data_IF_531609500464
#
_entry.id   IF_531609500464
#
_cell.length_a   1.000
_cell.length_b   1.000
_cell.length_c   1.000
_cell.angle_alpha   90.00
_cell.angle_beta   90.00
_cell.angle_gamma   90.00
#
_symmetry.space_group_name_H-M   'P 1'
#
loop_
_entity.id
_entity.type
_entity.pdbx_description
1 polymer ?
#
# COMPACT_ATOMS: atom_id res chain seq x y z
N UNK A 1 14.66 -1.03 -14.35
CA UNK A 1 13.69 0.04 -14.51
C UNK A 1 12.41 -0.26 -13.89
N UNK A 2 11.79 0.28 -13.40
CA UNK A 2 11.03 0.39 -12.50
C UNK A 2 9.58 1.02 -13.16
N UNK A 3 8.75 1.01 -12.49
CA UNK A 3 7.69 1.77 -12.88
C UNK A 3 6.80 2.24 -11.62
N UNK A 4 5.62 2.74 -11.40
CA UNK A 4 5.02 3.86 -10.80
C UNK A 4 3.34 2.64 -10.37
N UNK A 5 3.54 1.56 -11.26
CA UNK A 5 2.65 0.58 -11.36
C UNK A 5 2.87 -0.26 -10.15
N UNK A 6 1.87 0.05 -8.85
CA UNK A 6 2.00 -1.22 -7.83
C UNK A 6 2.31 -2.53 -7.88
N UNK A 7 3.02 -3.19 -7.34
CA UNK A 7 3.38 -4.56 -7.30
C UNK A 7 3.99 -5.03 -8.79
N UNK A 8 4.58 -3.79 -9.21
CA UNK A 8 5.51 -4.30 -10.71
C UNK A 8 6.74 -4.58 -10.17
N UNK A 9 7.10 -5.46 -10.78
CA UNK A 9 8.54 -5.81 -10.61
C UNK A 9 9.46 -4.97 -11.36
N UNK A 10 10.77 -4.76 -10.77
CA UNK A 10 11.84 -4.35 -11.34
C UNK A 10 12.45 -5.03 -12.32
N UNK A 11 12.90 -4.35 -13.71
CA UNK A 11 13.75 -4.86 -14.69
C UNK A 11 14.30 -4.74 -14.59
N UNK A 12 16.00 -5.97 -14.86
CA UNK A 12 17.19 -6.00 -14.37
C UNK A 12 17.51 -5.23 -13.10
N UNK A 13 16.71 -5.86 -11.68
CA UNK A 13 16.98 -5.59 -10.60
C UNK A 13 18.45 -5.42 -10.00
N UNK A 14 19.13 -7.40 -10.40
CA UNK A 14 20.39 -7.48 -9.70
C UNK A 14 21.29 -6.61 -10.03
N UNK A 15 21.27 -5.30 -11.17
CA UNK A 15 22.51 -4.40 -10.80
C UNK A 15 22.08 -3.56 -9.91
N UNK A 16 20.66 -3.25 -9.10
CA UNK A 16 20.74 -2.44 -8.43
C UNK A 16 20.64 -3.48 -6.82
N UNK A 17 20.65 -4.61 -6.78
CA UNK A 17 20.58 -5.56 -5.27
C UNK A 17 22.11 -5.85 -5.21
N UNK A 18 23.12 -6.06 -6.32
CA UNK A 18 24.50 -6.00 -5.92
C UNK A 18 25.51 -4.58 -5.66
N UNK A 19 24.98 -3.88 -6.41
CA UNK A 19 25.36 -2.38 -5.91
C UNK A 19 24.77 -2.17 -4.33
N UNK A 20 23.79 -2.55 -3.83
CA UNK A 20 23.37 -2.05 -2.71
C UNK A 20 24.18 -2.83 -1.55
N UNK A 21 24.47 -3.75 -1.85
CA UNK A 21 24.82 -4.80 -1.33
C UNK A 21 26.48 -4.58 -1.19
N UNK A 22 27.29 -4.13 -2.19
CA UNK A 22 28.87 -3.65 -2.69
C UNK A 22 28.92 -2.61 -1.42
N UNK A 23 27.43 -1.79 -1.39
CA UNK A 23 26.91 -0.27 -0.58
C UNK A 23 27.49 -0.67 1.04
N UNK A 24 26.60 -1.47 1.43
CA UNK A 24 26.29 -1.80 2.96
C UNK A 24 27.63 -2.09 3.18
N UNK A 25 29.29 -2.77 2.34
CA UNK A 25 30.57 -3.47 2.56
C UNK A 25 31.27 -2.44 2.58
N UNK A 26 30.19 -1.23 2.32
CA UNK A 26 31.75 0.11 2.35
C UNK A 26 32.01 0.49 0.89
N UNK A 27 31.81 -0.12 -0.32
CA UNK A 27 32.45 -0.55 -1.55
C UNK A 27 31.57 0.85 -2.17
N UNK A 28 32.56 1.36 -2.73
CA UNK A 28 31.97 3.24 -3.69
C UNK A 28 31.80 2.44 -4.85
N UNK A 29 30.43 3.60 -5.43
CA UNK A 29 30.40 2.75 -6.70
C UNK A 29 28.72 3.70 -7.11
N UNK A 30 28.38 2.58 -8.36
CA UNK A 30 27.29 3.79 -8.77
C UNK A 30 26.12 2.89 -9.68
N UNK A 31 24.95 3.10 -9.53
CA UNK A 31 23.93 2.79 -10.15
C UNK A 31 22.73 3.53 -10.81
N UNK A 32 22.18 3.22 -12.31
CA UNK A 32 20.92 4.09 -12.78
C UNK A 32 19.81 3.01 -12.74
N UNK A 33 18.51 3.52 -11.95
CA UNK A 33 17.37 3.51 -12.08
C UNK A 33 16.31 4.23 -13.03
N UNK A 34 15.86 3.79 -14.05
CA UNK A 34 14.94 4.31 -14.81
C UNK A 34 13.26 3.93 -14.08
N UNK A 35 12.64 5.07 -13.87
CA UNK A 35 11.08 4.88 -13.66
C UNK A 35 10.09 5.44 -15.29
N UNK A 36 9.57 5.00 -15.30
CA UNK A 36 8.03 4.85 -16.39
C UNK A 36 7.18 5.44 -15.42
N UNK A 37 6.47 6.83 -15.49
CA UNK A 37 5.39 7.60 -14.83
C UNK A 37 4.28 7.14 -15.93
N UNK A 38 3.06 6.97 -14.80
CA UNK A 38 1.56 6.63 -15.65
C UNK A 38 1.31 7.88 -16.44
N UNK A 39 1.73 9.60 -16.71
CA UNK A 39 1.55 10.17 -17.22
C UNK A 39 2.25 10.08 -18.40
N UNK A 40 3.33 9.08 -18.40
CA UNK A 40 4.10 8.92 -19.77
C UNK A 40 5.23 9.31 -19.53
N UNK A 41 5.67 10.25 -18.32
CA UNK A 41 7.44 10.76 -18.34
C UNK A 41 8.26 9.75 -17.98
N UNK A 42 9.54 10.31 -17.83
CA UNK A 42 10.55 9.41 -17.63
C UNK A 42 11.26 9.64 -16.31
N UNK A 43 11.15 9.37 -15.70
CA UNK A 43 12.34 9.57 -14.54
C UNK A 43 13.88 8.92 -14.61
N UNK A 44 14.57 9.67 -14.41
CA UNK A 44 16.10 8.94 -13.86
C UNK A 44 16.63 9.07 -12.63
N UNK A 45 16.94 8.17 -12.23
CA UNK A 45 17.75 8.28 -10.43
C UNK A 45 19.29 7.33 -10.97
N UNK A 46 20.53 8.57 -10.60
CA UNK A 46 21.34 7.93 -10.35
C UNK A 46 21.65 8.14 -8.99
N UNK A 47 22.02 6.82 -8.32
CA UNK A 47 22.70 6.92 -7.05
C UNK A 47 24.09 6.41 -7.17
N UNK A 48 25.18 7.09 -6.08
CA UNK A 48 26.26 7.41 -6.46
C UNK A 48 26.37 6.93 -4.64
N UNK A 49 27.23 6.13 -4.70
CA UNK A 49 27.71 6.00 -3.02
C UNK A 49 28.98 6.51 -3.12
N UNK A 50 30.24 6.83 -2.47
CA UNK A 50 31.30 7.19 -2.17
C UNK A 50 32.18 6.24 -1.32
N UNK A 51 31.50 5.37 -0.16
CA UNK A 51 32.18 5.01 0.39
C UNK A 51 32.14 4.89 1.82
N UNK A 52 31.50 6.56 2.36
CA UNK A 52 30.36 6.81 3.31
C UNK A 52 29.55 7.77 3.50
N UNK A 53 29.05 8.59 2.12
CA UNK A 53 27.77 8.84 1.88
C UNK A 53 27.09 8.51 0.81
N UNK A 54 25.79 8.54 0.61
CA UNK A 54 25.10 7.83 -0.64
C UNK A 54 24.58 9.38 -1.50
N UNK A 55 24.27 9.80 -2.34
CA UNK A 55 23.70 10.78 -3.17
C UNK A 55 23.43 10.24 -4.51
N UNK A 56 22.17 10.95 -4.35
CA UNK A 56 20.89 10.84 -5.74
C UNK A 56 20.82 12.15 -6.62
N UNK A 57 21.07 11.85 -8.22
CA UNK A 57 20.62 12.43 -9.40
C UNK A 57 19.48 12.27 -10.01
N UNK A 58 18.13 12.82 -9.44
CA UNK A 58 17.22 12.70 -10.14
C UNK A 58 17.12 13.33 -11.33
N UNK A 59 16.45 12.91 -12.12
CA UNK A 59 16.24 14.12 -13.42
C UNK A 59 14.72 13.48 -13.92
N UNK A 60 13.93 14.43 -14.32
CA UNK A 60 12.61 14.05 -15.16
C UNK A 60 12.28 14.94 -16.30
N UNK A 61 12.07 13.28 -17.27
CA UNK A 61 11.55 14.07 -18.79
C UNK A 61 10.65 13.66 -18.72
N UNK A 62 9.99 15.17 -20.01
CA UNK A 62 8.25 15.12 -20.15
C UNK A 62 8.33 15.25 -21.40
N UNK A 63 7.33 14.78 -22.23
CA UNK A 63 6.75 15.33 -23.64
C UNK A 63 5.90 16.41 -23.08
N UNK A 64 6.16 17.45 -24.11
CA UNK A 64 5.94 18.82 -24.14
C UNK A 64 4.94 19.09 -25.18
N UNK A 65 3.93 20.04 -25.43
CA UNK A 65 2.61 20.50 -26.48
C UNK A 65 3.29 19.76 -28.03
N UNK A 66 4.48 20.51 -28.01
CA UNK A 66 4.48 19.57 -29.41
C UNK A 66 5.25 18.22 -29.69
N UNK A 67 5.18 17.44 -28.63
CA UNK A 67 5.63 16.09 -28.91
C UNK A 67 7.13 15.89 -28.69
N UNK A 68 7.75 16.74 -28.25
CA UNK A 68 9.22 16.44 -28.19
C UNK A 68 10.00 16.82 -26.14
N UNK A 69 11.00 15.72 -26.38
CA UNK A 69 11.47 15.75 -24.87
C UNK A 69 12.01 16.70 -24.15
N UNK A 70 11.40 17.04 -23.10
CA UNK A 70 12.32 18.13 -22.39
C UNK A 70 12.28 17.60 -20.81
N UNK A 71 13.23 18.35 -20.29
CA UNK A 71 13.77 17.79 -19.16
C UNK A 71 12.99 19.11 -18.16
N UNK A 72 12.35 18.19 -17.39
CA UNK A 72 10.92 19.27 -16.80
C UNK A 72 11.86 19.18 -15.03
N UNK A 73 12.49 18.17 -14.43
CA UNK A 73 13.48 18.79 -13.46
C UNK A 73 14.78 17.83 -13.33
N UNK A 74 15.63 18.50 -12.42
CA UNK A 74 16.82 17.89 -12.31
C UNK A 74 17.09 18.44 -10.05
N UNK A 75 17.62 17.56 -10.09
CA UNK A 75 18.33 17.72 -8.93
C UNK A 75 19.77 16.76 -8.24
N UNK A 76 20.07 17.25 -7.28
CA UNK A 76 21.38 16.55 -6.60
C UNK A 76 20.85 16.88 -5.39
N UNK A 77 20.77 15.70 -4.38
CA UNK A 77 20.41 15.44 -2.93
C UNK A 77 21.12 13.95 -2.59
N UNK A 78 21.99 14.55 -1.11
CA UNK A 78 22.57 13.67 -0.32
C UNK A 78 21.62 13.27 0.40
N UNK A 79 21.46 11.35 0.80
CA UNK A 79 20.95 10.66 1.72
C UNK A 79 21.15 11.19 3.01
N UNK A 80 20.06 11.32 3.84
CA UNK A 80 20.16 11.85 4.93
C UNK A 80 20.70 10.15 5.99
N UNK A 81 19.72 9.10 5.50
CA UNK A 81 20.18 7.68 5.62
C UNK A 81 19.16 6.82 4.82
N UNK A 82 19.62 5.78 4.80
CA UNK A 82 19.29 4.39 3.71
C UNK A 82 19.33 3.14 4.35
N UNK A 83 18.55 2.39 4.28
CA UNK A 83 18.33 0.87 3.86
C UNK A 83 18.23 0.23 2.94
N UNK A 84 19.10 -0.84 2.94
CA UNK A 84 18.37 -2.00 1.73
C UNK A 84 18.23 -3.09 2.95
N UNK A 85 17.07 -3.47 2.98
CA UNK A 85 16.20 -4.70 3.95
C UNK A 85 16.66 -6.01 2.87
N UNK A 86 16.86 -7.47 3.54
CA UNK A 86 16.78 -8.46 3.61
C UNK A 86 15.77 -9.27 2.40
N UNK A 87 14.71 -8.64 2.76
CA UNK A 87 13.04 -8.66 1.58
C UNK A 87 13.31 -7.83 0.23
N UNK A 88 14.27 -6.93 0.08
CA UNK A 88 13.89 -6.08 -0.79
C UNK A 88 14.02 -4.95 -0.89
N UNK A 89 13.70 -4.07 0.09
CA UNK A 89 13.44 -2.79 0.01
C UNK A 89 14.42 -1.82 0.19
N UNK A 90 14.36 -0.93 -0.27
CA UNK A 90 15.53 0.33 -0.31
C UNK A 90 14.87 1.29 -0.19
N UNK A 91 14.91 1.36 1.09
CA UNK A 91 14.10 2.69 1.63
C UNK A 91 15.08 3.56 2.42
N UNK A 92 14.93 5.04 2.26
CA UNK A 92 15.89 6.29 2.26
C UNK A 92 15.38 7.50 2.37
N UNK A 93 15.55 8.43 2.89
CA UNK A 93 15.70 10.00 3.71
C UNK A 93 16.15 10.73 2.57
N UNK A 94 15.92 11.47 2.01
CA UNK A 94 16.72 12.81 1.20
C UNK A 94 16.82 14.03 2.22
N UNK A 95 18.40 14.20 2.35
CA UNK A 95 18.33 15.28 3.47
C UNK A 95 17.38 16.81 2.54
N UNK A 96 16.68 17.19 3.58
CA UNK A 96 15.79 18.52 3.06
C UNK A 96 16.54 19.62 3.87
N UNK A 97 16.79 20.61 3.12
CA UNK A 97 17.21 21.76 3.46
C UNK A 97 16.33 22.53 4.88
N UNK A 98 16.95 22.90 5.67
CA UNK A 98 16.79 23.76 7.18
C UNK A 98 16.08 25.52 6.52
N UNK A 99 15.12 25.70 7.39
CA UNK A 99 14.95 26.91 7.44
C UNK A 99 15.98 27.87 7.69
N UNK A 100 16.13 28.85 6.85
CA UNK A 100 15.37 29.70 5.84
C UNK A 100 15.40 29.19 4.70
N UNK A 101 16.21 28.11 3.86
CA UNK A 101 16.20 27.71 2.90
C UNK A 101 14.66 26.92 2.27
N UNK A 102 14.65 27.80 1.18
CA UNK A 102 13.09 27.36 0.76
C UNK A 102 13.34 25.57 -0.07
N UNK A 103 12.92 24.91 0.09
CA UNK A 103 12.67 23.45 -0.89
C UNK A 103 11.22 23.29 -0.85
N UNK A 104 11.25 22.73 -2.49
CA UNK A 104 9.84 21.80 -3.01
C UNK A 104 9.75 20.51 -2.42
N UNK A 105 10.67 19.92 -1.58
CA UNK A 105 10.71 18.64 -0.25
C UNK A 105 10.36 19.32 0.87
N UNK A 106 9.40 18.39 0.55
CA UNK A 106 8.48 18.61 2.24
C UNK A 106 8.82 17.26 2.97
N UNK A 107 8.43 15.99 2.24
CA UNK A 107 9.27 14.92 2.98
C UNK A 107 9.92 14.47 1.92
N UNK A 108 11.42 14.22 2.55
CA UNK A 108 12.33 13.13 2.33
C UNK A 108 12.12 11.82 2.07
N UNK A 109 11.02 11.37 2.62
CA UNK A 109 11.19 9.53 2.58
C UNK A 109 10.96 9.46 1.20
N UNK A 110 11.29 7.81 1.01
CA UNK A 110 11.36 7.23 -0.40
C UNK A 110 11.44 5.39 -0.21
N UNK A 111 10.56 5.24 -0.95
CA UNK A 111 10.63 3.38 -0.94
C UNK A 111 10.45 3.33 -2.38
N UNK A 112 11.35 2.00 -2.49
CA UNK A 112 11.54 1.25 -3.78
C UNK A 112 11.89 -0.17 -3.49
N UNK A 113 11.04 -0.85 -4.03
CA UNK A 113 11.25 -2.49 -4.48
C UNK A 113 11.94 -2.60 -5.51
N UNK A 114 13.24 -3.27 -4.98
CA UNK A 114 14.20 -3.88 -5.88
C UNK A 114 14.09 -5.27 -6.13
N UNK A 115 13.89 -5.96 -5.29
CA UNK A 115 13.80 -7.88 -5.21
C UNK A 115 12.37 -7.54 -6.14
N UNK A 116 11.92 -9.00 -7.02
CA UNK A 116 10.96 -8.89 -7.46
C UNK A 116 10.32 -9.85 -6.63
N UNK A 117 8.63 -9.81 -6.70
CA UNK A 117 7.50 -10.41 -5.84
C UNK A 117 7.97 -11.86 -7.19
N UNK A 118 7.12 -13.25 -6.45
CA UNK A 118 6.85 -14.01 -7.46
C UNK A 118 5.44 -13.60 -8.40
N UNK A 119 5.14 -14.33 -9.33
CA UNK A 119 3.66 -13.55 -9.67
C UNK A 119 2.31 -14.06 -8.89
N UNK A 120 2.44 -15.42 -8.04
CA UNK A 120 1.77 -15.88 -7.35
C UNK A 120 1.18 -14.36 -6.51
N UNK A 121 3.04 -14.05 -5.69
CA UNK A 121 2.53 -13.38 -4.37
C UNK A 121 1.62 -12.05 -4.98
N UNK A 122 2.26 -11.51 -6.24
CA UNK A 122 1.56 -10.42 -7.11
C UNK A 122 0.24 -10.59 -7.43
N UNK A 123 0.24 -11.49 -7.62
CA UNK A 123 -1.87 -11.87 -8.04
C UNK A 123 -2.53 -11.67 -6.38
N UNK A 124 -1.71 -12.75 -5.81
CA UNK A 124 -2.42 -12.37 -4.38
C UNK A 124 -2.51 -10.93 -3.95
N UNK A 125 -1.36 -10.32 -3.71
CA UNK A 125 -1.82 -8.90 -3.22
C UNK A 125 -2.61 -7.88 -4.11
N UNK A 126 -2.96 -8.14 -5.26
CA UNK A 126 -3.26 -7.32 -6.02
C UNK A 126 -4.92 -7.41 -5.39
N UNK A 127 -5.21 -9.01 -5.77
CA UNK A 127 -6.51 -9.39 -5.37
C UNK A 127 -7.11 -9.28 -3.89
N UNK A 128 -6.50 -9.24 -2.68
CA UNK A 128 -6.87 -9.63 -1.64
C UNK A 128 -6.42 -8.57 -0.92
N UNK A 129 -5.41 -7.60 -1.05
CA UNK A 129 -4.83 -6.37 -0.15
C UNK A 129 -5.00 -5.49 -0.67
N UNK A 130 -4.51 -5.24 -1.80
CA UNK A 130 -4.70 -3.92 -2.43
C UNK A 130 -5.38 -2.77 -2.29
N UNK A 131 -7.08 -3.15 -2.75
CA UNK A 131 -8.00 -2.01 -2.16
C UNK A 131 -8.43 -2.28 -0.84
N UNK A 132 -7.70 -2.81 0.27
CA UNK A 132 -7.83 -2.70 1.27
C UNK A 132 -6.99 -1.76 1.83
N UNK A 133 -6.83 -1.05 2.78
CA UNK A 133 -6.55 0.05 3.53
C UNK A 133 -6.03 -0.53 5.32
N UNK A 134 -5.12 0.70 6.14
CA UNK A 134 -4.70 0.81 7.20
C UNK A 134 -5.71 1.93 8.15
N UNK A 135 -6.49 2.59 7.08
CA UNK A 135 -7.37 3.57 7.96
C UNK A 135 -8.45 3.53 7.01
N UNK A 136 -9.61 4.08 7.92
CA UNK A 136 -10.56 4.98 7.23
C UNK A 136 -11.90 3.41 7.65
N UNK A 137 -11.09 2.14 8.23
CA UNK A 137 -11.99 0.98 8.39
C UNK A 137 -10.69 0.33 9.40
N UNK A 138 -11.04 -0.76 10.06
CA UNK A 138 -10.21 -1.94 10.89
C UNK A 138 -10.11 -3.60 10.23
N UNK A 139 -10.88 -3.55 9.07
CA UNK A 139 -10.78 -4.55 8.67
C UNK A 139 -9.02 -5.40 8.52
N UNK A 140 -7.96 -4.60 8.29
CA UNK A 140 -7.24 -4.87 8.48
C UNK A 140 -5.92 -4.68 9.61
N UNK A 141 -6.65 -4.49 10.49
CA UNK A 141 -6.05 -3.59 11.86
C UNK A 141 -6.64 -4.81 12.78
N UNK A 142 -7.45 -4.75 13.37
CA UNK A 142 -8.17 -5.81 14.40
C UNK A 142 -7.82 -7.11 13.72
N UNK A 143 -8.02 -7.98 15.18
CA UNK A 143 -8.20 -9.79 14.92
C UNK A 143 -9.70 -9.61 14.59
N UNK A 144 -10.29 -10.33 13.94
CA UNK A 144 -11.45 -10.72 13.70
C UNK A 144 -11.54 -11.64 12.74
N UNK A 145 -12.85 -12.80 13.19
CA UNK A 145 -13.55 -14.06 12.66
C UNK A 145 -14.78 -13.93 12.62
N UNK A 146 -15.25 -15.51 12.48
CA UNK A 146 -17.04 -15.41 12.10
C UNK A 146 -17.88 -14.98 13.87
N UNK A 147 -16.63 -15.26 14.70
CA UNK A 147 -17.23 -15.38 16.02
C UNK A 147 -17.39 -13.40 16.69
N UNK A 148 -16.71 -12.57 15.98
CA UNK A 148 -16.83 -11.35 16.19
C UNK A 148 -16.99 -10.48 15.37
N UNK A 149 -17.65 -10.28 14.17
CA UNK A 149 -18.23 -9.79 13.19
C UNK A 149 -18.60 -8.35 13.64
N UNK A 150 -19.41 -8.29 14.72
CA UNK A 150 -19.71 -6.98 15.32
C UNK A 150 -18.82 -5.95 16.05
N UNK A 151 -17.27 -6.30 15.47
CA UNK A 151 -16.90 -5.38 16.12
C UNK A 151 -15.87 -4.68 14.66
N UNK A 152 -16.40 -4.95 13.10
CA UNK A 152 -16.10 -4.46 12.28
C UNK A 152 -16.66 -2.67 11.85
N UNK A 153 -15.70 -2.38 11.38
CA UNK A 153 -16.52 -0.54 10.83
C UNK A 153 -16.96 -1.29 9.05
N UNK A 154 -18.37 -1.27 9.08
CA UNK A 154 -18.99 -1.70 7.83
C UNK A 154 -19.03 -0.17 7.38
N UNK A 155 -19.66 0.64 7.91
CA UNK A 155 -19.21 1.71 6.95
C UNK A 155 -18.27 2.34 6.62
N UNK A 156 -17.08 2.09 7.46
CA UNK A 156 -15.99 2.52 7.04
C UNK A 156 -15.29 1.41 5.83
N UNK A 157 -15.64 0.28 5.19
CA UNK A 157 -15.24 -0.50 4.99
C UNK A 157 -15.49 -0.29 3.75
N UNK A 158 -16.77 -0.07 3.45
CA UNK A 158 -17.73 -0.29 1.87
C UNK A 158 -16.87 0.31 0.96
N UNK A 159 -16.53 1.47 1.05
CA UNK A 159 -15.59 2.26 -0.05
C UNK A 159 -14.98 1.90 -0.83
N UNK A 160 -13.88 0.68 -0.09
CA UNK A 160 -12.79 -0.01 -0.39
C UNK A 160 -13.03 -1.03 -0.94
N UNK A 161 -14.60 -1.96 -0.26
CA UNK A 161 -14.69 -2.86 -1.10
C UNK A 161 -15.34 -2.35 -2.64
N UNK A 162 -15.95 -1.91 -2.51
CA UNK A 162 -17.01 -0.84 -3.84
C UNK A 162 -15.52 -0.44 -5.03
N UNK A 163 -14.46 -0.41 -4.19
CA UNK A 163 -13.73 0.06 -5.11
C UNK A 163 -13.01 -1.24 -5.49
N UNK A 164 -12.62 -2.51 -4.58
CA UNK A 164 -11.85 -3.45 -5.21
C UNK A 164 -13.18 -4.35 -5.90
N UNK A 165 -14.73 -4.22 -5.90
CA UNK A 165 -15.68 -5.10 -6.69
C UNK A 165 -15.71 -4.21 -7.98
N UNK A 166 -15.99 -2.75 -8.55
CA UNK A 166 -15.55 -2.28 -9.60
C UNK A 166 -15.12 -1.41 -9.93
N UNK A 167 -13.53 -1.59 -9.93
CA UNK A 167 -12.52 -1.16 -9.85
C UNK A 167 -12.29 0.59 -9.91
N UNK A 168 -13.43 1.14 -9.47
CA UNK A 168 -13.82 2.63 -9.46
C UNK A 168 -13.47 3.10 -7.95
N UNK A 169 -13.52 4.63 -8.13
CA UNK A 169 -13.68 4.97 -6.59
C UNK A 169 -14.98 5.17 -6.25
N UNK A 170 -15.43 4.88 -5.10
CA UNK A 170 -16.81 5.36 -4.57
C UNK A 170 -16.69 7.04 -4.43
N UNK A 171 -18.28 7.23 -5.08
CA UNK A 171 -18.55 8.50 -5.11
C UNK A 171 -20.08 8.91 -3.93
N UNK A 172 -19.64 9.42 -2.76
CA UNK A 172 -20.18 9.61 -2.20
C UNK A 172 -22.37 10.77 -2.43
N UNK A 173 -21.42 11.05 -3.62
CA UNK A 173 -22.72 12.82 -3.75
C UNK A 173 -23.47 11.72 -4.92
N UNK A 174 -23.67 10.76 -5.29
CA UNK A 174 -24.29 9.68 -6.03
C UNK A 174 -25.77 9.43 -4.80
N UNK A 175 -25.06 9.23 -3.37
CA UNK A 175 -25.80 8.65 -2.33
C UNK A 175 -26.36 10.12 -1.59
N UNK A 176 -26.83 10.75 -1.50
CA UNK A 176 -27.28 11.93 -0.65
C UNK A 176 -28.00 11.53 0.34
N UNK A 177 -29.08 10.35 0.45
CA UNK A 177 -29.60 9.99 1.39
C UNK A 177 -29.18 8.38 2.00
N UNK A 178 -27.83 8.24 2.29
CA UNK A 178 -27.60 7.16 2.37
C UNK A 178 -27.61 6.28 1.49
N UNK A 179 -26.69 5.01 1.37
CA UNK A 179 -26.25 3.79 0.33
C UNK A 179 -27.39 2.93 0.52
N UNK A 180 -28.39 2.55 -1.00
CA UNK A 180 -29.31 1.54 -0.86
C UNK A 180 -29.30 0.33 -0.30
N UNK A 181 -29.76 -0.05 0.59
CA UNK A 181 -29.75 -1.56 1.49
C UNK A 181 -29.43 -2.59 0.82
N UNK A 182 -30.41 -2.93 -0.73
CA UNK A 182 -29.64 -4.19 -1.33
C UNK A 182 -28.42 -4.12 -1.94
N UNK A 183 -27.77 -2.45 -1.94
CA UNK A 183 -26.20 -2.58 -2.76
C UNK A 183 -25.61 -2.79 -1.39
N UNK A 184 -25.83 -2.29 -0.27
CA UNK A 184 -25.09 -2.20 0.79
C UNK A 184 -24.78 -3.68 1.45
N UNK A 185 -25.79 -4.47 1.41
CA UNK A 185 -26.14 -5.63 1.87
C UNK A 185 -25.13 -6.36 0.85
N UNK A 186 -25.42 -6.18 -0.10
CA UNK A 186 -25.08 -7.42 -1.16
C UNK A 186 -23.18 -7.32 -1.05
N UNK A 187 -22.85 -6.01 -1.14
CA UNK A 187 -21.62 -5.91 -1.36
C UNK A 187 -20.80 -6.24 -0.33
N UNK A 188 -21.67 -6.24 0.75
CA UNK A 188 -20.51 -6.57 2.49
C UNK A 188 -20.55 -8.19 2.41
N UNK A 189 -21.69 -8.75 1.93
CA UNK A 189 -21.98 -10.42 2.35
C UNK A 189 -21.31 -10.72 0.87
N UNK A 190 -20.83 -9.86 0.08
CA UNK A 190 -19.85 -10.77 -0.97
C UNK A 190 -18.82 -10.98 -0.68
N UNK A 191 -17.87 -9.80 -0.14
CA UNK A 191 -16.68 -10.37 0.65
C UNK A 191 -16.43 -10.84 2.14
N UNK A 192 -17.63 -10.63 3.06
CA UNK A 192 -17.56 -11.16 4.09
C UNK A 192 -18.83 -12.27 4.74
N UNK A 193 -18.43 -13.06 5.62
CA UNK A 193 -19.17 -14.26 5.95
C UNK A 193 -20.38 -13.98 7.13
N UNK A 194 -21.02 -12.59 6.32
CA UNK A 194 -22.28 -12.73 7.08
C UNK A 194 -23.30 -12.54 6.92
N UNK A 195 -24.51 -12.16 6.85
CA UNK A 195 -25.78 -12.01 6.47
C UNK A 195 -26.52 -10.88 7.06
N UNK A 196 -27.52 -10.58 6.06
CA UNK A 196 -28.07 -8.92 5.88
C UNK A 196 -28.92 -8.77 7.31
N UNK A 197 -29.72 -9.88 7.92
CA UNK A 197 -29.79 -9.90 9.57
C UNK A 197 -28.88 -9.16 10.56
N UNK A 198 -27.40 -9.90 10.39
CA UNK A 198 -26.10 -9.53 11.13
C UNK A 198 -26.12 -7.91 10.96
N UNK A 199 -25.65 -7.47 9.33
CA UNK A 199 -25.33 -6.33 9.55
C UNK A 199 -26.45 -5.23 9.80
N UNK A 200 -27.59 -5.62 9.60
CA UNK A 200 -28.98 -4.62 10.20
C UNK A 200 -28.44 -4.48 11.89
N UNK A 201 -27.87 -5.44 12.16
CA UNK A 201 -27.90 -5.25 14.22
C UNK A 201 -26.68 -4.91 13.84
N UNK A 202 -25.41 -5.20 13.27
CA UNK A 202 -23.99 -4.14 13.42
C UNK A 202 -24.06 -2.68 12.84
N UNK A 203 -25.03 -2.12 12.00
CA UNK A 203 -24.89 -0.86 11.30
C UNK A 203 -25.78 0.03 11.28
N UNK A 204 -25.76 1.21 11.69
CA UNK A 204 -26.51 2.40 11.66
C UNK A 204 -27.50 2.38 10.28
N UNK A 205 -28.78 1.69 10.12
CA UNK A 205 -29.30 1.49 9.35
C UNK A 205 -30.82 2.82 9.33
N UNK A 206 -31.53 3.18 8.46
CA UNK A 206 -32.69 4.30 8.25
C UNK A 206 -33.54 3.50 7.81
N UNK A 207 -34.49 3.33 8.36
CA UNK A 207 -35.61 2.40 8.11
C UNK A 207 -36.93 2.77 7.51
N UNK A 208 -36.80 4.53 7.49
CA UNK A 208 -37.55 4.97 7.12
C UNK A 208 -37.29 5.42 5.17
N UNK A 209 -35.95 5.57 5.41
CA UNK A 209 -35.60 5.55 3.99
C UNK A 209 -34.80 4.45 2.81
N UNK A 210 -34.71 3.20 4.10
CA UNK A 210 -34.21 1.81 3.68
C UNK A 210 -32.71 2.05 3.13
N UNK A 211 -31.63 2.65 3.86
CA UNK A 211 -30.92 3.03 3.95
C UNK A 211 -29.46 3.07 4.07
N UNK A 212 -27.94 2.51 4.19
CA UNK A 212 -27.25 2.97 5.29
C UNK A 212 -26.21 3.96 5.18
N UNK A 213 -25.90 4.68 6.44
CA UNK A 213 -24.76 5.57 6.33
C UNK A 213 -23.81 4.92 6.06
N UNK A 214 -23.25 6.31 4.92
CA UNK A 214 -21.65 6.19 4.72
C UNK A 214 -20.84 7.36 5.72
N UNK A 215 -19.99 7.05 6.14
CA UNK A 215 -18.73 6.86 7.07
C UNK A 215 -17.50 7.80 5.99
N UNK A 216 -17.63 8.91 6.25
CA UNK A 216 -16.03 9.57 4.97
C UNK A 216 -14.96 8.96 5.58
N UNK A 217 -14.47 8.50 4.50
CA UNK A 217 -12.79 8.31 4.54
C UNK A 217 -12.19 9.31 5.56
N UNK A 218 -11.39 8.65 6.93
CA UNK A 218 -10.52 9.62 7.70
C UNK A 218 -11.38 10.06 8.72
N UNK A 219 -12.56 9.78 8.62
CA UNK A 219 -13.75 10.02 9.99
C UNK A 219 -13.06 9.15 11.54
N UNK A 220 -12.02 8.00 11.08
CA UNK A 220 -12.18 6.72 12.00
C UNK A 220 -10.43 6.28 11.16
N UNK A 221 -9.63 6.62 12.39
CA UNK A 221 -8.24 6.29 12.35
C UNK A 221 -8.08 4.93 13.15
N UNK A 222 -7.58 3.71 12.73
CA UNK A 222 -7.67 2.65 13.72
C UNK A 222 -6.31 2.59 13.59
N UNK A 223 -5.46 3.02 12.62
CA UNK A 223 -3.67 2.66 12.49
C UNK A 223 -3.25 4.28 12.50
N UNK A 224 -1.65 4.76 13.08
CA UNK A 224 -0.93 6.15 13.19
C UNK A 224 -1.48 6.27 11.41
N UNK A 225 -1.70 7.72 11.61
CA UNK A 225 -1.92 8.35 9.76
C UNK A 225 -0.88 8.40 9.01
N UNK A 226 0.21 7.85 9.12
CA UNK A 226 1.56 7.91 8.70
C UNK A 226 1.35 5.94 8.26
N UNK A 227 0.79 5.64 8.78
CA UNK A 227 0.38 3.77 7.86
C UNK A 227 -0.50 3.70 6.99
N UNK A 228 -0.95 4.87 6.57
CA UNK A 228 -1.97 5.07 5.37
C UNK A 228 -1.13 5.28 3.83
N UNK A 229 -0.14 5.72 4.02
CA UNK A 229 0.95 5.25 3.14
C UNK A 229 1.72 3.83 2.76
N UNK A 230 1.33 2.78 3.90
CA UNK A 230 1.64 1.68 3.69
C UNK A 230 1.71 0.70 2.70
N UNK A 231 2.28 0.20 1.91
CA UNK A 231 1.93 -0.86 0.65
C UNK A 231 1.95 -2.40 1.45
N UNK A 232 0.71 -2.89 1.52
CA UNK A 232 0.79 -4.43 2.03
C UNK A 232 1.17 -5.23 0.57
N UNK A 233 1.88 -5.94 1.46
CA UNK A 233 2.72 -7.12 0.48
C UNK A 233 2.19 -8.59 0.85
N UNK A 234 1.50 -9.40 0.12
CA UNK A 234 1.98 -11.07 0.29
C UNK A 234 3.04 -11.55 0.11
N UNK A 235 3.57 -12.14 1.38
CA UNK A 235 4.69 -12.29 1.27
C UNK A 235 5.11 -14.03 1.56
N UNK A 236 3.59 -14.38 1.57
CA UNK A 236 3.82 -15.86 1.85
C UNK A 236 2.48 -16.47 1.80
N UNK A 237 1.97 -17.64 1.28
CA UNK A 237 1.17 -18.18 1.00
C UNK A 237 0.79 -19.49 1.09
N UNK A 238 -0.50 -20.21 2.01
CA UNK A 238 -0.63 -21.69 2.43
C UNK A 238 -2.03 -21.75 2.56
N UNK A 239 -2.00 -23.12 1.24
CA UNK A 239 -3.36 -23.52 1.13
C UNK A 239 -4.18 -24.36 2.75
N UNK A 240 -4.85 -24.30 2.62
CA UNK A 240 -5.61 -25.23 4.05
C UNK A 240 -6.52 -26.07 3.56
N UNK A 241 -6.20 -27.28 4.70
CA UNK A 241 -7.45 -28.25 4.34
C UNK A 241 -8.65 -28.30 3.92
N UNK A 242 -9.23 -27.37 4.51
CA UNK A 242 -10.71 -26.54 4.32
C UNK A 242 -11.01 -26.22 3.00
N UNK A 243 -9.82 -25.96 2.41
CA UNK A 243 -10.23 -24.73 1.11
C UNK A 243 -9.72 -23.41 1.22
N UNK A 244 -9.86 -23.08 2.35
CA UNK A 244 -9.36 -21.67 2.14
C UNK A 244 -7.63 -21.73 2.20
N UNK A 245 -7.47 -20.39 1.84
CA UNK A 245 -5.87 -20.02 1.67
C UNK A 245 -5.74 -18.85 2.91
N UNK A 246 -4.31 -18.94 3.38
CA UNK A 246 -4.10 -18.34 4.35
C UNK A 246 -2.64 -17.81 3.82
N UNK A 247 -3.15 -15.80 3.87
CA UNK A 247 -1.87 -15.21 3.47
C UNK A 247 -1.34 -14.66 4.97
N UNK A 248 0.33 -14.59 4.45
CA UNK A 248 0.79 -13.58 5.48
C UNK A 248 1.23 -12.39 4.54
N UNK A 249 0.49 -11.52 5.19
CA UNK A 249 0.41 -10.08 4.74
C UNK A 249 1.38 -9.17 5.39
N UNK A 250 2.41 -8.25 4.72
CA UNK A 250 3.63 -7.35 5.47
C UNK A 250 3.48 -5.96 4.63
N UNK A 251 2.86 -5.18 5.24
CA UNK A 251 3.21 -3.77 5.31
C UNK A 251 4.69 -3.28 5.06
N UNK A 252 5.01 -2.42 4.15
CA UNK A 252 6.01 -1.26 4.36
C UNK A 252 5.70 -0.06 4.47
N UNK A 253 6.56 1.15 4.84
CA UNK A 253 5.99 2.78 5.01
C UNK A 253 7.59 3.37 4.86
N UNK A 254 7.07 4.04 3.83
CA UNK A 254 8.44 5.01 2.60
C UNK A 254 8.22 6.55 4.38
N UNK A 255 7.93 6.41 4.98
CA UNK A 255 8.28 7.32 6.34
C UNK A 255 8.89 6.81 7.50
N UNK A 256 9.16 5.09 7.44
CA UNK A 256 10.01 4.67 8.54
C UNK A 256 10.74 3.48 7.94
N UNK A 257 11.82 4.19 7.91
CA UNK A 257 13.16 3.22 8.22
C UNK A 257 13.52 1.56 9.00
N UNK A 258 12.85 0.70 8.67
CA UNK A 258 13.45 -0.21 8.87
C UNK A 258 13.54 -1.90 8.55
N UNK A 259 13.63 -2.87 9.10
CA UNK A 259 13.97 -4.17 8.46
C UNK A 259 12.84 -4.32 8.33
N UNK A 260 11.88 -4.42 9.51
CA UNK A 260 10.81 -5.53 8.67
C UNK A 260 9.49 -4.57 8.73
N UNK A 261 8.79 -5.10 7.87
CA UNK A 261 7.66 -4.63 7.81
C UNK A 261 6.66 -4.04 8.98
N UNK A 262 5.98 -2.36 8.88
CA UNK A 262 5.20 -1.65 9.96
C UNK A 262 4.50 -2.39 10.19
N UNK A 263 3.60 -3.17 9.55
CA UNK A 263 2.50 -4.61 10.01
C UNK A 263 3.00 -5.34 9.62
N UNK A 264 1.98 -6.50 10.36
CA UNK A 264 2.27 -7.78 9.81
C UNK A 264 1.26 -8.61 10.31
N UNK A 265 0.47 -9.18 9.19
CA UNK A 265 -0.94 -10.13 9.50
C UNK A 265 -1.22 -11.39 8.84
N UNK A 266 -1.71 -12.60 9.07
CA UNK A 266 -2.23 -12.91 8.18
C UNK A 266 -3.85 -12.97 7.85
N UNK A 267 -4.23 -13.11 6.44
CA UNK A 267 -5.71 -12.67 6.09
C UNK A 267 -5.75 -14.51 5.53
N UNK A 268 -6.88 -14.66 5.78
CA UNK A 268 -7.38 -15.81 5.70
C UNK A 268 -8.71 -15.63 4.48
N UNK A 269 -8.93 -16.50 3.35
CA UNK A 269 -9.76 -16.15 2.29
C UNK A 269 -10.33 -17.24 1.48
N UNK A 270 -11.21 -17.10 1.28
CA UNK A 270 -11.94 -18.35 0.21
C UNK A 270 -12.20 -18.22 -1.63
N UNK A 271 -11.41 -18.57 -1.97
CA UNK A 271 -12.04 -18.22 -3.40
C UNK A 271 -12.93 -19.35 -3.83
N UNK A 272 -14.15 -18.63 -4.47
CA UNK A 272 -15.23 -19.24 -5.03
C UNK A 272 -15.18 -18.99 -6.87
N UNK A 273 -15.35 -19.15 -7.81
CA UNK A 273 -15.91 -19.22 -9.16
C UNK A 273 -16.48 -17.88 -9.63
N UNK A 274 -16.77 -17.45 -8.92
CA UNK A 274 -17.87 -16.08 -9.12
C UNK A 274 -17.23 -14.52 -7.68
N UNK A 275 -15.89 -15.31 -6.98
CA UNK A 275 -15.87 -14.34 -6.16
C UNK A 275 -14.83 -14.64 -5.21
N UNK A 276 -14.31 -13.50 -3.99
CA UNK A 276 -13.65 -14.10 -2.93
C UNK A 276 -14.10 -13.67 -2.30
N UNK A 277 -14.07 -14.51 -1.18
CA UNK A 277 -14.65 -13.57 0.63
C UNK A 277 -13.18 -13.97 1.46
N UNK A 278 -13.64 -13.08 2.12
CA UNK A 278 -12.53 -12.22 3.28
C UNK A 278 -13.30 -13.52 4.71
N UNK A 279 -12.06 -14.49 5.51
CA UNK A 279 -12.76 -15.41 6.32
C UNK A 279 -12.42 -14.68 7.48
N UNK A 280 -10.66 -14.49 8.19
CA UNK A 280 -10.40 -13.45 8.93
C UNK A 280 -9.30 -13.03 8.83
N UNK A 281 -9.06 -12.42 9.88
CA UNK A 281 -7.57 -11.84 10.34
C UNK A 281 -7.13 -12.14 11.33
N UNK A 282 -6.17 -12.44 11.50
CA UNK A 282 -5.18 -13.31 12.71
C UNK A 282 -3.81 -12.11 13.17
N UNK A 283 -3.38 -11.72 14.16
CA UNK A 283 -2.60 -11.43 14.51
C UNK A 283 -1.70 -10.34 13.90
N UNK A 284 -2.55 -9.11 13.96
CA UNK A 284 -2.03 -7.81 13.23
C UNK A 284 -1.43 -7.16 14.19
N UNK A 285 0.17 -7.21 14.14
CA UNK A 285 1.50 -7.22 14.53
C UNK A 285 1.74 -5.93 14.21
N UNK A 286 1.70 -4.96 14.54
CA UNK A 286 2.28 -3.79 14.44
C UNK A 286 3.42 -3.22 15.24
N UNK A 287 4.42 -3.15 14.71
CA UNK A 287 5.85 -2.55 15.52
C UNK A 287 5.86 -1.23 16.25
N UNK A 288 5.57 -1.60 17.18
CA UNK A 288 5.97 -0.96 18.52
C UNK A 288 7.01 0.66 17.65
N UNK A 289 6.25 1.91 17.65
CA UNK A 289 6.59 3.13 17.57
C UNK A 289 7.51 3.14 18.33
N UNK A 290 8.87 3.35 17.40
CA UNK A 290 9.99 3.57 17.91
C UNK A 290 9.93 5.35 18.62
N UNK A 291 9.88 4.91 19.73
CA UNK A 291 9.37 6.35 20.33
C UNK A 291 10.73 7.54 20.56
N UNK A 292 10.43 8.60 19.73
CA UNK A 292 11.24 9.54 19.03
C UNK A 292 11.95 10.49 21.01
#
# INVERSE_FOLDING_TARGET
IATMVTYSNMGNYESVDSFLKECMEGQSGSVVIYEIHNDGGLGRMKFIFDGTDMYVVSTRGIWNADNEPEISYISYTRLKEWKYTEKGWFCYELCVPEPPEVSEIVDGSCLIRIKPMTEEQREMSERCVRGLGYQGNNLLCSNWNIENLNELDYNGMFEYLYGMKYGEKFNSEDYPNGIPKEEFESLIMEYLPITAEQIRDYVVFDEENQTYLWARLGCFNYAPTFFGTSLPEVVDIKENEDGTVTLTVEAVCDMVICDDAVITHELTVRFAEDGLSLIHISEPTRLALISY
#
